data_IF_323320279758
#
_entry.id   IF_323320279758
#
_cell.length_a   1.000
_cell.length_b   1.000
_cell.length_c   1.000
_cell.angle_alpha   90.00
_cell.angle_beta   90.00
_cell.angle_gamma   90.00
#
_symmetry.space_group_name_H-M   'P 1'
#
loop_
_entity.id
_entity.type
_entity.pdbx_description
1 polymer ?
#
# COMPACT_ATOMS: atom_id res chain seq x y z
N UNK A 1 -2.41 11.83 19.07
CA UNK A 1 -1.61 12.65 17.46
C UNK A 1 -2.54 12.32 16.58
N UNK A 2 -2.89 13.30 15.41
CA UNK A 2 -3.92 13.37 14.47
C UNK A 2 -3.06 12.13 13.31
N UNK A 3 -3.45 11.66 12.45
CA UNK A 3 -2.62 10.94 11.47
C UNK A 3 -3.74 11.85 10.16
N UNK A 4 -3.16 12.83 10.10
CA UNK A 4 -4.37 13.44 9.05
C UNK A 4 -3.29 14.04 7.79
N UNK A 5 -4.00 13.34 6.47
CA UNK A 5 -2.50 13.87 5.43
C UNK A 5 -2.71 15.49 5.53
N UNK A 6 -1.50 16.28 5.15
CA UNK A 6 -1.46 17.54 5.68
C UNK A 6 -1.70 18.11 3.90
N UNK A 7 -1.90 17.47 2.71
CA UNK A 7 -2.99 17.90 1.52
C UNK A 7 -4.24 17.69 1.55
N UNK A 8 -4.89 16.39 1.91
CA UNK A 8 -6.36 16.45 1.85
C UNK A 8 -7.17 16.73 3.16
N UNK A 9 -6.45 16.24 4.27
CA UNK A 9 -7.16 16.50 5.58
C UNK A 9 -7.84 15.15 6.00
N UNK A 10 -7.21 13.81 5.32
CA UNK A 10 -8.11 12.77 5.57
C UNK A 10 -7.37 11.94 6.75
N UNK A 11 -8.09 11.10 7.21
CA UNK A 11 -6.91 10.30 8.23
C UNK A 11 -6.61 9.04 7.52
N UNK A 12 -5.54 9.21 8.10
CA UNK A 12 -4.67 8.22 7.16
C UNK A 12 -4.47 6.85 8.40
N UNK A 13 -3.29 6.47 7.81
CA UNK A 13 -2.87 5.20 8.71
C UNK A 13 -1.83 5.01 9.23
N UNK A 14 -1.04 4.79 10.29
CA UNK A 14 0.32 4.63 10.61
C UNK A 14 0.78 3.32 9.90
N UNK A 15 1.81 3.37 9.13
CA UNK A 15 2.80 2.46 8.58
C UNK A 15 4.35 1.73 9.23
N UNK A 16 4.66 0.98 8.88
CA UNK A 16 6.29 0.83 9.61
C UNK A 16 7.28 1.48 9.03
N UNK A 17 8.40 2.05 9.42
CA UNK A 17 9.27 2.51 8.55
C UNK A 17 9.91 1.34 7.76
N UNK A 18 9.65 0.39 7.30
CA UNK A 18 10.38 -0.59 6.59
C UNK A 18 9.69 -0.41 5.73
N UNK A 19 8.26 -0.52 5.78
CA UNK A 19 7.41 -0.35 4.44
C UNK A 19 7.20 0.58 3.62
N UNK A 20 8.54 2.01 3.67
CA UNK A 20 8.60 2.75 3.43
C UNK A 20 10.02 3.06 2.80
N UNK A 21 11.01 2.10 3.58
CA UNK A 21 12.15 1.78 3.10
C UNK A 21 12.75 0.50 1.96
N UNK A 22 11.32 0.20 1.94
CA UNK A 22 11.00 -1.00 0.95
C UNK A 22 10.21 -0.29 -0.46
N UNK A 23 10.09 0.26 -0.55
CA UNK A 23 8.69 0.67 -1.56
C UNK A 23 9.35 2.22 -1.75
N UNK A 24 9.85 3.01 -1.50
CA UNK A 24 10.30 4.34 -2.32
C UNK A 24 11.68 3.98 -3.09
N UNK A 25 11.49 4.78 -4.02
CA UNK A 25 12.41 4.87 -5.10
C UNK A 25 13.81 5.75 -4.35
N UNK A 26 14.71 5.05 -5.20
CA UNK A 26 16.28 5.66 -4.34
C UNK A 26 16.44 7.28 -4.14
N UNK A 27 15.77 8.07 -5.21
CA UNK A 27 16.10 9.15 -4.78
C UNK A 27 15.08 9.75 -3.76
N UNK A 28 13.54 9.55 -3.56
CA UNK A 28 12.27 10.08 -2.32
C UNK A 28 13.19 8.71 -1.50
N UNK A 29 13.94 7.63 -1.06
CA UNK A 29 14.56 7.22 -0.21
C UNK A 29 15.49 8.30 0.75
N UNK A 30 16.53 8.81 -0.12
CA UNK A 30 17.61 9.64 -0.04
C UNK A 30 17.06 11.19 1.00
N UNK A 31 15.82 11.07 0.80
CA UNK A 31 14.86 12.25 1.50
C UNK A 31 14.50 12.24 2.69
N UNK A 32 14.34 10.47 3.08
CA UNK A 32 13.39 9.72 4.38
C UNK A 32 14.54 10.58 5.77
N UNK A 33 13.37 11.20 6.52
CA UNK A 33 13.95 11.36 7.99
C UNK A 33 13.51 9.98 8.72
N UNK A 34 14.70 8.98 9.11
CA UNK A 34 14.50 8.16 10.00
C UNK A 34 13.75 8.04 11.14
N UNK A 35 14.01 8.94 12.12
CA UNK A 35 13.61 9.69 13.26
C UNK A 35 12.53 9.98 13.52
N UNK A 36 11.25 9.81 12.03
CA UNK A 36 9.63 10.60 12.26
C UNK A 36 8.91 9.45 11.71
N UNK A 37 7.66 9.46 12.39
CA UNK A 37 6.59 8.32 12.18
C UNK A 37 6.16 9.10 11.13
N UNK A 38 5.56 8.31 10.15
CA UNK A 38 4.56 8.26 9.39
C UNK A 38 3.57 7.10 8.52
N UNK A 39 2.42 8.03 7.96
CA UNK A 39 1.10 7.31 7.50
C UNK A 39 0.52 7.46 5.94
N UNK A 40 -0.32 6.55 6.13
CA UNK A 40 -0.28 6.19 4.68
C UNK A 40 -1.72 6.92 4.23
N UNK A 41 -1.61 7.64 3.35
CA UNK A 41 -3.05 8.53 2.78
C UNK A 41 -3.77 7.50 2.04
N UNK A 42 -4.97 7.16 2.34
CA UNK A 42 -5.79 6.68 1.51
C UNK A 42 -6.37 6.73 0.86
N UNK A 43 -6.76 8.13 0.47
CA UNK A 43 -7.70 8.93 -0.16
C UNK A 43 -7.32 8.84 -1.94
N UNK A 44 -8.37 8.00 -2.41
CA UNK A 44 -7.86 8.00 -3.82
C UNK A 44 -7.80 9.23 -5.02
N UNK A 45 -8.24 10.25 -4.49
CA UNK A 45 -8.09 11.26 -5.05
C UNK A 45 -6.69 12.44 -4.98
N UNK A 46 -6.02 12.30 -3.41
CA UNK A 46 -5.39 12.75 -3.12
C UNK A 46 -3.71 12.23 -3.92
N UNK A 47 -3.11 13.27 -4.48
CA UNK A 47 -1.60 12.70 -4.66
C UNK A 47 -0.50 12.38 -3.70
N UNK A 48 -0.74 12.44 -2.23
CA UNK A 48 -0.07 12.17 -1.22
C UNK A 48 -0.33 10.52 -1.00
N UNK A 49 0.81 9.56 -1.17
CA UNK A 49 0.80 8.15 -0.64
C UNK A 49 1.41 8.07 1.04
N UNK A 50 2.63 9.07 1.29
CA UNK A 50 2.95 9.20 2.64
C UNK A 50 2.78 10.63 3.44
N UNK A 51 2.96 10.53 4.61
CA UNK A 51 2.97 11.27 5.12
C UNK A 51 3.74 11.43 6.61
N UNK A 52 4.84 12.47 7.41
CA UNK A 52 5.21 12.16 8.48
C UNK A 52 4.15 12.56 9.25
N UNK A 53 4.13 12.77 10.71
CA UNK A 53 2.79 12.79 11.43
C UNK A 53 3.10 14.22 11.97
N UNK A 54 4.21 14.95 11.45
CA UNK A 54 4.29 16.39 12.01
C UNK A 54 3.72 16.97 10.65
N UNK A 55 3.50 16.54 9.62
CA UNK A 55 3.59 17.19 8.25
C UNK A 55 4.39 17.84 7.33
N UNK A 56 6.19 17.75 7.65
CA UNK A 56 6.81 18.58 7.07
C UNK A 56 7.56 17.79 5.76
N UNK A 57 7.03 16.14 5.96
CA UNK A 57 7.36 15.20 4.61
C UNK A 57 6.35 14.39 4.05
N UNK A 58 6.03 14.77 2.58
CA UNK A 58 5.33 13.73 1.75
C UNK A 58 6.30 13.14 0.98
N UNK A 59 5.52 12.03 0.28
CA UNK A 59 5.75 11.02 -0.82
C UNK A 59 4.31 10.88 -1.88
N UNK A 60 4.73 11.06 -2.87
CA UNK A 60 3.61 10.78 -3.75
C UNK A 60 3.67 9.87 -4.35
N UNK A 61 2.46 9.38 -5.46
CA UNK A 61 2.89 8.25 -6.04
C UNK A 61 4.37 8.04 -6.91
N UNK A 62 4.24 9.01 -7.33
CA UNK A 62 5.66 9.22 -8.66
C UNK A 62 6.99 8.72 -7.85
N UNK A 63 7.10 8.56 -6.26
CA UNK A 63 7.76 8.38 -5.32
C UNK A 63 8.44 6.63 -5.22
N UNK A 64 7.29 5.98 -5.61
CA UNK A 64 7.13 4.51 -5.18
C UNK A 64 7.60 3.97 -6.51
N UNK A 65 8.25 2.65 -6.11
CA UNK A 65 8.65 1.04 -6.95
C UNK A 65 7.71 1.06 -7.59
N UNK A 66 6.53 0.92 -6.69
CA UNK A 66 5.27 0.15 -7.57
C UNK A 66 4.19 0.41 -7.38
N UNK A 67 2.94 0.77 -7.96
CA UNK A 67 1.55 1.26 -8.28
C UNK A 67 1.08 1.43 -6.71
N UNK A 68 -0.22 1.97 -6.50
CA UNK A 68 -0.49 2.00 -5.29
C UNK A 68 -2.24 1.60 -5.43
N UNK A 69 -2.59 0.64 -5.04
CA UNK A 69 -3.90 0.19 -5.41
C UNK A 69 -5.28 1.15 -4.92
N UNK A 70 -4.93 1.73 -4.20
CA UNK A 70 -5.71 3.06 -3.63
C UNK A 70 -5.85 4.09 -4.34
N UNK A 71 -4.92 4.29 -5.31
CA UNK A 71 -4.71 5.81 -5.96
C UNK A 71 -4.68 5.42 -7.64
N UNK A 72 -4.77 4.24 -7.57
CA UNK A 72 -4.22 3.97 -8.99
C UNK A 72 -5.26 3.01 -9.71
N UNK A 73 -6.11 3.06 -10.47
CA UNK A 73 -7.64 2.21 -10.94
C UNK A 73 -7.27 1.21 -12.04
N UNK A 74 -5.64 1.08 -12.58
CA UNK A 74 -5.71 -0.11 -13.75
C UNK A 74 -5.64 -1.37 -13.47
N UNK A 75 -5.75 -1.86 -13.54
CA UNK A 75 -6.77 -3.67 -13.93
C UNK A 75 -4.83 -4.37 -13.56
N UNK A 76 -3.84 -3.79 -14.09
CA UNK A 76 -2.71 -4.48 -13.81
C UNK A 76 -2.10 -4.28 -12.80
N UNK A 77 -2.48 -3.47 -11.72
CA UNK A 77 -2.60 -2.86 -10.22
C UNK A 77 -2.52 -4.31 -9.43
N UNK A 78 -1.35 -4.55 -8.43
CA UNK A 78 -1.58 -5.57 -7.52
C UNK A 78 -2.49 -5.22 -6.44
N UNK A 79 -4.08 -5.88 -6.42
CA UNK A 79 -4.41 -6.05 -5.22
C UNK A 79 -3.60 -6.50 -4.09
N UNK A 80 -3.42 -7.95 -3.96
CA UNK A 80 -1.95 -8.58 -3.08
C UNK A 80 -0.70 -8.19 -3.56
N UNK A 81 0.11 -7.38 -3.05
CA UNK A 81 1.15 -7.39 -3.36
C UNK A 81 2.14 -8.96 -3.60
N UNK A 82 1.99 -9.22 -2.46
CA UNK A 82 2.75 -10.52 -1.59
C UNK A 82 2.56 -11.29 -2.56
N UNK A 83 1.88 -11.88 -3.66
CA UNK A 83 0.96 -13.00 -3.96
C UNK A 83 0.68 -12.08 -5.66
N UNK A 84 1.47 -11.41 -5.95
CA UNK A 84 0.74 -10.53 -6.94
C UNK A 84 -0.53 -11.17 -7.87
N UNK A 85 -1.57 -10.34 -6.67
CA UNK A 85 -2.68 -10.54 -7.85
C UNK A 85 -3.31 -9.48 -7.69
N UNK A 86 -3.64 -9.30 -9.26
CA UNK A 86 -4.06 -8.18 -9.56
C UNK A 86 -5.67 -7.90 -9.91
N UNK A 87 -5.90 -6.81 -10.40
CA UNK A 87 -7.10 -6.62 -10.63
C UNK A 87 -7.68 -7.31 -11.42
N UNK A 88 -7.42 -7.23 -12.39
CA UNK A 88 -7.70 -8.44 -14.23
C UNK A 88 -7.66 -10.11 -13.47
N UNK A 89 -6.37 -10.30 -12.61
CA UNK A 89 -6.21 -11.72 -12.11
C UNK A 89 -7.37 -12.13 -11.32
N UNK A 90 -7.90 -11.36 -10.60
CA UNK A 90 -9.03 -12.02 -9.57
C UNK A 90 -10.22 -11.75 -10.46
N UNK A 91 -10.25 -10.76 -11.26
CA UNK A 91 -12.01 -10.75 -12.35
C UNK A 91 -11.37 -12.02 -13.29
N UNK A 92 -10.66 -12.95 -13.19
CA UNK A 92 -10.25 -13.46 -14.38
C UNK A 92 -10.55 -15.09 -13.46
N UNK A 93 -10.30 -15.08 -12.12
CA UNK A 93 -10.48 -16.30 -11.41
C UNK A 93 -11.39 -16.31 -11.01
N UNK A 94 -12.77 -15.38 -10.31
CA UNK A 94 -14.17 -15.90 -10.07
C UNK A 94 -14.71 -15.70 -11.37
N UNK A 95 -14.10 -15.89 -12.36
CA UNK A 95 -15.11 -16.05 -14.05
C UNK A 95 -14.71 -17.20 -14.26
N UNK A 96 -13.64 -18.07 -13.30
CA UNK A 96 -13.22 -19.60 -13.32
C UNK A 96 -13.87 -19.91 -12.42
N UNK A 97 -14.91 -19.40 -11.56
CA UNK A 97 -15.44 -20.34 -10.59
C UNK A 97 -14.17 -20.47 -9.40
N UNK A 98 -12.65 -19.80 -9.58
CA UNK A 98 -11.99 -19.79 -8.26
C UNK A 98 -12.24 -18.84 -7.19
N UNK A 99 -11.68 -18.90 -6.20
CA UNK A 99 -11.59 -17.83 -4.83
C UNK A 99 -10.71 -17.49 -4.77
N UNK A 100 -10.07 -16.38 -5.24
CA UNK A 100 -8.72 -15.77 -5.04
C UNK A 100 -8.16 -15.47 -3.24
N UNK A 101 -9.78 -14.98 -2.44
CA UNK A 101 -9.44 -14.71 -1.43
C UNK A 101 -9.29 -16.07 -0.53
N UNK A 102 -9.54 -17.32 -0.86
CA UNK A 102 -9.57 -18.43 0.04
C UNK A 102 -7.97 -18.85 -0.29
N UNK A 103 -7.27 -18.75 -1.59
CA UNK A 103 -6.26 -18.80 -1.91
C UNK A 103 -5.07 -18.03 -1.17
N UNK A 104 -5.34 -16.79 -0.88
CA UNK A 104 -4.63 -15.58 -0.25
C UNK A 104 -4.69 -15.60 0.76
N UNK A 105 -5.94 -16.30 1.90
CA UNK A 105 -5.58 -16.44 2.99
C UNK A 105 -5.20 -17.77 3.47
N UNK A 106 -5.25 -18.67 2.46
CA UNK A 106 -4.43 -20.11 2.64
C UNK A 106 -3.24 -19.49 3.15
N UNK A 107 -2.22 -18.69 2.35
CA UNK A 107 -0.80 -18.40 2.15
C UNK A 107 -0.64 -17.39 3.22
N UNK A 108 -1.59 -16.58 3.57
CA UNK A 108 -1.51 -15.68 5.31
C UNK A 108 -1.81 -16.48 6.36
N UNK A 109 -2.38 -17.38 6.61
CA UNK A 109 -2.38 -18.52 7.64
C UNK A 109 -1.27 -19.37 7.63
N UNK A 110 -0.41 -19.44 6.44
CA UNK A 110 1.24 -19.98 6.49
C UNK A 110 2.27 -19.45 6.59
N UNK A 111 1.94 -18.59 7.22
CA UNK A 111 2.69 -17.34 7.57
C UNK A 111 3.59 -16.69 5.84
N UNK A 112 2.84 -16.58 5.10
CA UNK A 112 3.87 -16.57 3.69
C UNK A 112 4.00 -14.94 3.31
N UNK A 113 2.68 -14.36 4.07
CA UNK A 113 2.24 -13.06 3.12
C UNK A 113 3.78 -12.09 4.39
N UNK A 114 4.08 -10.98 2.93
CA UNK A 114 5.03 -9.99 3.63
C UNK A 114 4.73 -8.51 3.56
N UNK A 115 3.45 -8.54 4.06
CA UNK A 115 2.24 -6.93 3.48
C UNK A 115 3.53 -5.23 3.79
N UNK A 116 4.05 -5.80 4.69
CA UNK A 116 4.96 -4.71 5.78
C UNK A 116 6.15 -4.31 4.74
N UNK A 117 6.28 -5.28 3.83
CA UNK A 117 7.28 -4.73 3.05
C UNK A 117 6.83 -4.95 1.80
N UNK A 118 5.73 -5.40 1.35
CA UNK A 118 5.44 -5.35 -0.14
C UNK A 118 4.29 -4.22 -0.75
N UNK A 119 3.32 -4.27 0.13
CA UNK A 119 2.29 -3.30 0.01
C UNK A 119 2.29 -2.27 0.59
N UNK A 120 2.26 -1.58 0.22
CA UNK A 120 1.97 0.12 0.16
C UNK A 120 1.23 0.57 1.51
N UNK A 121 0.25 0.07 1.83
CA UNK A 121 -0.37 0.42 3.29
C UNK A 121 0.20 0.20 4.37
N UNK A 122 1.10 -0.94 3.93
CA UNK A 122 1.69 -1.47 5.38
C UNK A 122 1.15 -2.15 5.85
N UNK A 123 0.16 -2.92 5.49
CA UNK A 123 -0.77 -4.11 6.56
C UNK A 123 -1.58 -5.14 5.53
N UNK A 124 -2.56 -6.08 5.42
CA UNK A 124 -2.69 -6.94 4.99
C UNK A 124 -3.79 -6.72 4.01
N UNK A 125 -3.56 -6.85 2.58
CA UNK A 125 -4.30 -6.87 1.78
C UNK A 125 -5.50 -7.53 1.45
N UNK A 126 -6.27 -8.50 1.93
CA UNK A 126 -7.24 -9.12 2.58
C UNK A 126 -8.35 -8.31 2.28
N UNK A 127 -8.86 -7.34 3.05
CA UNK A 127 -9.80 -6.30 2.78
C UNK A 127 -9.95 -5.85 1.51
N UNK A 128 -9.12 -5.92 0.82
CA UNK A 128 -9.15 -4.87 -0.35
C UNK A 128 -9.56 -5.97 -1.46
N UNK A 129 -9.21 -7.77 -1.55
CA UNK A 129 -9.53 -8.78 -1.84
C UNK A 129 -10.83 -8.71 -1.84
N UNK A 130 -11.48 -8.77 -0.53
CA UNK A 130 -12.92 -9.33 -0.35
C UNK A 130 -14.45 -8.32 -1.11
#
# INVERSE_FOLDING_TARGET
MKTNCPNCGQNGRRVPLMTLKSLLKSAALATLAPDRDYAFCPNPSCVTVYFSLDGSLTFAAGDMKVPVLQKDSDMDVPVCYCFDWTRERIMEAVEQGGDPLAEIKAHVQAGRCGCEVNNPQGACCMGNVA
#
